data_IF_074184086154
#
_entry.id   IF_074184086154
#
_cell.length_a   1.000
_cell.length_b   1.000
_cell.length_c   1.000
_cell.angle_alpha   90.00
_cell.angle_beta   90.00
_cell.angle_gamma   90.00
#
_symmetry.space_group_name_H-M   'P 1'
#
loop_
_entity.id
_entity.type
_entity.pdbx_description
1 polymer ?
#
# COMPACT_ATOMS: atom_id res chain seq x y z
N UNK A 1 -10.20 -41.37 3.95
CA UNK A 1 -9.07 -40.24 3.75
C UNK A 1 -9.04 -38.98 3.05
N UNK A 2 -9.78 -38.19 3.48
CA UNK A 2 -10.09 -36.90 3.14
C UNK A 2 -8.56 -36.15 3.72
N UNK A 3 -7.86 -35.39 2.48
CA UNK A 3 -6.81 -34.48 2.80
C UNK A 3 -7.40 -33.22 3.32
N UNK A 4 -7.20 -32.39 4.64
CA UNK A 4 -7.54 -31.50 5.02
C UNK A 4 -6.68 -30.44 4.05
N UNK A 5 -7.13 -29.86 3.45
CA UNK A 5 -6.53 -28.55 2.38
C UNK A 5 -5.93 -27.33 4.11
N UNK A 6 -4.86 -26.91 3.69
CA UNK A 6 -4.11 -26.44 4.62
C UNK A 6 -4.54 -24.85 5.13
N UNK A 7 -4.77 -24.24 5.44
CA UNK A 7 -5.35 -23.05 5.72
C UNK A 7 -4.98 -21.60 5.19
N UNK A 8 -3.68 -22.53 4.91
CA UNK A 8 -2.71 -21.30 4.07
C UNK A 8 -2.81 -20.60 2.79
N UNK A 9 -3.87 -21.88 2.19
CA UNK A 9 -3.82 -21.30 0.52
C UNK A 9 -5.47 -20.76 0.53
N UNK A 10 -6.59 -20.64 1.20
CA UNK A 10 -7.83 -19.65 1.03
C UNK A 10 -7.70 -18.47 0.89
N UNK A 11 -6.82 -17.71 1.58
CA UNK A 11 -6.90 -15.69 1.52
C UNK A 11 -6.29 -15.33 -0.02
N UNK A 12 -4.99 -16.63 -0.46
CA UNK A 12 -4.55 -15.68 -1.60
C UNK A 12 -4.99 -16.00 -3.12
N UNK A 13 -6.04 -16.98 -3.14
CA UNK A 13 -6.91 -16.71 -4.16
C UNK A 13 -8.47 -16.19 -5.37
N UNK A 14 -8.44 -15.03 -4.11
CA UNK A 14 -9.46 -14.15 -4.36
C UNK A 14 -8.75 -13.46 -5.58
N UNK A 15 -7.70 -13.11 -6.01
CA UNK A 15 -7.40 -12.84 -7.36
C UNK A 15 -8.51 -12.65 -8.42
N UNK A 16 -9.40 -12.01 -8.53
CA UNK A 16 -10.02 -11.16 -9.46
C UNK A 16 -8.72 -10.38 -10.68
N UNK A 17 -9.24 -11.27 -11.98
CA UNK A 17 -8.58 -10.93 -12.83
C UNK A 17 -8.72 -9.81 -13.32
N UNK A 18 -8.83 -7.87 -12.72
CA UNK A 18 -8.67 -6.72 -14.02
C UNK A 18 -7.53 -6.78 -14.98
N UNK A 19 -7.90 -6.73 -15.87
CA UNK A 19 -6.93 -6.40 -16.96
C UNK A 19 -6.11 -5.20 -16.71
N UNK A 20 -6.68 -3.96 -16.57
CA UNK A 20 -6.46 -2.85 -16.38
C UNK A 20 -5.93 -2.54 -15.21
N UNK A 21 -5.98 -3.31 -13.84
CA UNK A 21 -5.63 -3.18 -12.25
C UNK A 21 -5.37 -4.58 -11.92
N UNK A 22 -4.02 -5.32 -12.32
CA UNK A 22 -3.82 -6.43 -12.04
C UNK A 22 -3.45 -6.50 -10.50
N UNK A 23 -2.84 -5.70 -9.92
CA UNK A 23 -2.77 -4.89 -8.26
C UNK A 23 -3.81 -5.06 -7.60
N UNK A 24 -5.06 -4.69 -8.02
CA UNK A 24 -6.21 -4.74 -7.50
C UNK A 24 -6.61 -5.92 -6.66
N UNK A 25 -6.77 -5.78 -5.50
CA UNK A 25 -7.26 -7.52 -4.41
C UNK A 25 -7.85 -6.90 -3.23
N UNK A 26 -8.76 -7.66 -2.86
CA UNK A 26 -9.50 -7.29 -1.32
C UNK A 26 -7.81 -8.04 -0.28
N UNK A 27 -7.36 -7.36 0.54
CA UNK A 27 -6.44 -7.29 1.70
C UNK A 27 -7.30 -7.93 3.19
N UNK A 28 -8.43 -8.82 2.70
CA UNK A 28 -9.17 -9.27 4.02
C UNK A 28 -8.86 -10.45 4.16
N UNK A 29 -9.69 -11.55 5.42
CA UNK A 29 -9.33 -12.65 5.45
C UNK A 29 -7.84 -13.46 6.53
N UNK A 30 -7.12 -12.80 6.56
CA UNK A 30 -6.53 -12.80 7.71
C UNK A 30 -6.93 -13.21 8.75
N UNK A 31 -6.37 -14.33 9.70
CA UNK A 31 -6.40 -14.48 11.21
C UNK A 31 -5.97 -13.18 12.22
N UNK A 32 -6.00 -13.16 13.23
CA UNK A 32 -5.58 -12.44 14.20
C UNK A 32 -5.21 -12.93 15.37
N UNK A 33 -4.92 -12.43 16.07
CA UNK A 33 -3.80 -13.29 17.27
C UNK A 33 -5.24 -13.07 18.94
N UNK A 34 -6.58 -12.98 18.43
CA UNK A 34 -7.24 -13.05 19.01
C UNK A 34 -8.62 -14.08 18.97
N UNK A 35 -8.22 -14.75 17.64
CA UNK A 35 -9.14 -15.78 16.55
C UNK A 35 -10.31 -15.08 15.96
N UNK A 36 -10.35 -13.95 15.62
CA UNK A 36 -11.06 -13.22 14.85
C UNK A 36 -10.33 -13.26 13.55
N UNK A 37 -11.58 -13.05 12.46
CA UNK A 37 -10.65 -12.80 10.73
C UNK A 37 -10.98 -11.01 10.56
N UNK A 38 -10.46 -10.83 9.61
CA UNK A 38 -10.40 -9.55 8.74
C UNK A 38 -11.28 -9.44 8.18
N UNK A 39 -12.79 -9.15 7.56
CA UNK A 39 -13.83 -9.06 7.19
C UNK A 39 -13.56 -9.05 5.89
N UNK A 40 -13.60 -9.71 4.81
CA UNK A 40 -13.58 -10.16 3.28
C UNK A 40 -14.43 -8.80 2.52
N UNK A 41 -14.49 -8.49 1.54
CA UNK A 41 -15.15 -7.31 0.37
C UNK A 41 -15.34 -5.93 1.02
N UNK A 42 -14.18 -5.39 2.23
CA UNK A 42 -14.62 -4.15 3.09
C UNK A 42 -13.04 -3.66 2.43
N UNK A 43 -12.04 -4.32 2.93
CA UNK A 43 -10.83 -3.80 2.19
C UNK A 43 -9.67 -4.03 1.43
N UNK A 44 -9.78 -2.93 0.67
CA UNK A 44 -9.50 -3.15 -0.94
C UNK A 44 -8.14 -2.25 -0.99
N UNK A 45 -7.30 -3.04 -2.02
CA UNK A 45 -5.94 -1.83 -2.72
C UNK A 45 -5.45 -2.30 -4.13
N UNK A 46 -5.04 -1.07 -3.84
CA UNK A 46 -4.65 -0.99 -5.69
C UNK A 46 -3.65 -0.14 -6.26
N UNK A 47 -3.44 -0.41 -7.72
CA UNK A 47 -2.23 0.42 -8.35
C UNK A 47 -3.83 1.55 -8.42
N UNK A 48 -2.94 2.55 -9.31
CA UNK A 48 -3.64 3.73 -9.67
C UNK A 48 -4.87 3.48 -10.83
N UNK A 49 -5.84 3.99 -10.74
CA UNK A 49 -6.95 3.78 -11.89
C UNK A 49 -7.29 4.26 -12.91
N UNK A 50 -6.40 4.59 -13.68
CA UNK A 50 -5.90 5.25 -14.70
C UNK A 50 -6.17 4.66 -15.88
N UNK A 51 -5.69 3.00 -15.68
CA UNK A 51 -5.68 2.03 -16.25
C UNK A 51 -6.82 0.84 -16.52
N UNK A 52 -7.76 1.70 -16.21
CA UNK A 52 -8.95 0.72 -15.24
C UNK A 52 -9.50 0.64 -16.57
N UNK A 53 -9.99 -1.09 -17.59
CA UNK A 53 -11.05 -1.11 -18.61
C UNK A 53 -12.34 -0.96 -18.30
N UNK A 54 -13.33 -0.74 -19.24
CA UNK A 54 -14.76 -0.66 -19.10
C UNK A 54 -14.79 -1.67 -18.51
N UNK A 55 -14.49 -3.02 -18.45
CA UNK A 55 -14.89 -4.02 -17.75
C UNK A 55 -14.78 -4.18 -16.19
N UNK A 56 -13.00 -3.62 -15.94
CA UNK A 56 -13.09 -3.61 -14.69
C UNK A 56 -13.71 -2.21 -13.86
N UNK A 57 -13.98 -1.44 -14.71
CA UNK A 57 -15.09 -0.19 -14.26
C UNK A 57 -16.40 -0.75 -13.97
N UNK A 58 -17.20 -2.03 -14.50
CA UNK A 58 -18.06 -2.59 -14.06
C UNK A 58 -18.17 -3.54 -12.95
N UNK A 59 -17.20 -4.04 -13.25
CA UNK A 59 -16.83 -4.89 -11.97
C UNK A 59 -16.74 -4.43 -10.46
N UNK A 60 -15.74 -3.16 -10.43
CA UNK A 60 -15.62 -1.85 -9.06
C UNK A 60 -16.88 -1.28 -9.02
N UNK A 61 -18.07 -1.19 -10.24
CA UNK A 61 -19.24 -0.66 -9.52
C UNK A 61 -20.11 -1.58 -8.54
N UNK A 62 -19.93 -3.01 -9.03
CA UNK A 62 -20.28 -4.19 -8.39
C UNK A 62 -20.37 -4.48 -6.84
N UNK A 63 -18.67 -3.85 -6.92
CA UNK A 63 -18.45 -3.91 -4.86
C UNK A 63 -18.67 -2.81 -4.24
N UNK A 64 -19.14 -2.01 -4.64
CA UNK A 64 -20.18 -0.64 -3.92
C UNK A 64 -19.26 -0.35 -3.16
N UNK A 65 -17.38 0.11 -3.73
CA UNK A 65 -17.19 0.76 -2.97
C UNK A 65 -17.23 1.99 -2.25
N UNK A 66 -16.81 2.63 -1.07
CA UNK A 66 -17.71 3.59 -0.52
C UNK A 66 -16.88 4.62 -0.34
N UNK A 67 -15.09 4.63 -0.32
CA UNK A 67 -14.49 5.39 -0.11
C UNK A 67 -13.36 5.00 -1.20
N UNK A 68 -12.46 6.12 -1.95
CA UNK A 68 -11.13 5.66 -2.44
C UNK A 68 -10.63 6.87 -1.67
N UNK A 69 -8.84 6.14 -1.04
CA UNK A 69 -7.85 6.70 -0.16
C UNK A 69 -6.91 6.72 -1.24
N UNK A 70 -6.70 8.21 -2.07
CA UNK A 70 -5.70 8.23 -2.84
C UNK A 70 -4.21 8.47 -2.37
N UNK A 71 -3.01 7.85 -1.97
CA UNK A 71 -2.06 8.50 -2.02
C UNK A 71 -0.86 9.18 -2.66
N UNK A 72 -1.36 9.42 -3.43
CA UNK A 72 -0.30 10.11 -5.02
C UNK A 72 -0.44 11.75 -4.48
N UNK A 73 0.90 12.03 -4.69
CA UNK A 73 1.19 13.30 -4.69
C UNK A 73 0.29 13.96 -6.27
N UNK A 74 0.05 15.37 -5.86
CA UNK A 74 -0.75 16.03 -6.96
C UNK A 74 -0.15 15.91 -7.88
N UNK A 75 1.20 16.00 -8.43
CA UNK A 75 1.68 15.89 -9.52
C UNK A 75 1.29 14.32 -10.05
N UNK A 76 1.44 13.03 -9.53
CA UNK A 76 0.47 11.95 -10.16
C UNK A 76 -0.59 11.99 -10.47
N UNK A 77 -1.39 12.67 -9.79
CA UNK A 77 -2.89 12.43 -9.75
C UNK A 77 -2.98 13.46 -11.08
N UNK A 78 -2.43 14.57 -11.69
CA UNK A 78 -2.22 15.22 -13.19
C UNK A 78 -1.80 14.78 -13.93
N UNK A 79 -0.78 14.02 -13.87
CA UNK A 79 -0.06 13.19 -14.92
C UNK A 79 -1.29 12.08 -15.43
N UNK A 80 -1.75 11.19 -14.18
CA UNK A 80 -2.77 10.03 -14.70
C UNK A 80 -4.07 10.34 -14.03
N UNK A 81 -4.92 10.46 -14.44
CA UNK A 81 -6.31 10.72 -13.72
C UNK A 81 -7.20 9.26 -13.40
N UNK A 82 -7.31 8.77 -12.47
CA UNK A 82 -8.20 7.94 -12.34
C UNK A 82 -9.73 8.10 -12.66
N UNK A 83 -9.90 6.58 -13.27
CA UNK A 83 -11.04 6.29 -14.21
C UNK A 83 -11.77 5.92 -12.88
N UNK A 84 -13.48 6.12 -12.93
CA UNK A 84 -14.50 5.18 -12.12
C UNK A 84 -15.63 5.46 -12.31
N UNK A 85 -16.43 4.05 -12.21
CA UNK A 85 -17.83 3.73 -12.30
C UNK A 85 -18.63 5.03 -11.89
N UNK A 86 -19.46 5.42 -13.27
CA UNK A 86 -20.00 6.74 -13.27
C UNK A 86 -21.31 6.60 -12.24
N UNK A 87 -22.23 5.15 -12.50
CA UNK A 87 -23.26 4.87 -11.39
C UNK A 87 -23.35 5.62 -10.18
N UNK A 88 -22.45 5.19 -9.36
CA UNK A 88 -22.50 5.14 -8.04
C UNK A 88 -20.77 5.91 -7.44
N UNK A 89 -20.25 6.78 -8.22
CA UNK A 89 -19.00 7.14 -7.69
C UNK A 89 -18.44 7.33 -6.13
N UNK A 90 -17.57 6.74 -5.60
CA UNK A 90 -16.91 6.57 -4.07
C UNK A 90 -16.76 7.97 -3.63
N UNK A 91 -17.00 8.04 -2.42
CA UNK A 91 -16.29 9.31 -1.96
C UNK A 91 -14.91 9.40 -1.77
N UNK A 92 -14.40 10.40 -2.18
CA UNK A 92 -12.54 10.76 -2.68
C UNK A 92 -11.78 11.19 -0.87
N UNK A 93 -10.75 10.68 -0.59
CA UNK A 93 -9.75 11.11 0.50
C UNK A 93 -8.55 11.11 0.03
N UNK A 94 -8.08 12.40 -0.83
CA UNK A 94 -6.73 12.62 -0.88
C UNK A 94 -5.56 12.57 0.34
N UNK A 95 -4.91 11.72 0.61
CA UNK A 95 -3.86 11.69 1.20
C UNK A 95 -2.24 11.83 0.51
N UNK A 96 -1.98 13.36 0.38
CA UNK A 96 -1.03 13.10 -0.65
C UNK A 96 0.29 13.00 0.30
N UNK A 97 0.68 11.71 -0.07
CA UNK A 97 2.00 11.26 0.52
C UNK A 97 3.33 11.39 -0.71
N UNK A 98 3.76 12.48 0.04
CA UNK A 98 4.90 12.72 -0.97
C UNK A 98 6.44 11.52 -0.44
N UNK A 99 6.81 10.94 -1.22
CA UNK A 99 7.62 9.76 -1.37
C UNK A 99 9.42 10.79 -1.06
N UNK A 100 9.43 11.82 -1.31
CA UNK A 100 9.67 13.27 -1.04
C UNK A 100 9.91 13.91 0.21
N UNK A 101 10.08 13.02 1.74
CA UNK A 101 10.36 13.28 2.86
C UNK A 101 11.95 14.35 2.48
N UNK A 102 11.03 15.50 2.86
CA UNK A 102 12.38 16.43 2.33
C UNK A 102 13.90 16.47 3.00
N UNK A 103 13.89 16.08 3.84
CA UNK A 103 15.05 15.87 5.04
C UNK A 103 15.59 14.50 4.31
N UNK A 104 15.20 13.49 3.77
CA UNK A 104 15.86 12.49 2.89
C UNK A 104 16.10 12.49 1.52
N UNK A 105 15.20 13.50 0.58
CA UNK A 105 15.01 13.53 -0.93
C UNK A 105 17.07 13.94 -1.66
N UNK A 106 17.29 14.54 -0.81
CA UNK A 106 18.86 15.08 -1.15
C UNK A 106 19.86 13.71 -0.96
N UNK A 107 19.71 12.81 0.51
CA UNK A 107 20.53 12.01 0.52
C UNK A 107 20.18 10.60 -0.28
N UNK A 108 18.72 10.23 -0.84
CA UNK A 108 18.27 9.60 -1.95
C UNK A 108 19.06 9.66 -3.08
N UNK A 109 18.54 10.76 -3.96
CA UNK A 109 19.46 10.89 -4.65
C UNK A 109 20.97 10.92 -4.52
N UNK A 110 21.74 11.45 -3.78
CA UNK A 110 23.30 11.06 -3.89
C UNK A 110 23.78 9.86 -3.22
N UNK A 111 23.03 9.17 -2.98
CA UNK A 111 23.12 7.42 -2.63
C UNK A 111 23.01 7.23 -4.28
N UNK A 112 22.05 7.03 -4.98
CA UNK A 112 21.96 6.51 -6.34
C UNK A 112 22.74 7.05 -7.59
N UNK A 113 23.08 8.32 -7.37
CA UNK A 113 23.90 9.58 -8.12
C UNK A 113 24.99 8.38 -7.94
N UNK A 114 25.70 8.63 -6.90
CA UNK A 114 27.11 8.07 -6.10
C UNK A 114 27.54 6.91 -6.34
N UNK A 115 26.15 5.94 -6.98
CA UNK A 115 26.36 4.22 -7.35
C UNK A 115 25.18 4.06 -8.21
N UNK A 116 25.13 4.64 -9.81
CA UNK A 116 23.67 4.37 -10.17
C UNK A 116 23.60 2.63 -11.32
N UNK A 117 23.67 1.92 -9.88
CA UNK A 117 23.78 0.43 -9.61
C UNK A 117 22.79 -0.25 -9.30
N UNK A 118 22.40 -1.72 -9.25
CA UNK A 118 21.47 -2.29 -8.23
C UNK A 118 21.33 -1.98 -7.02
N UNK A 119 23.19 -1.97 -6.33
CA UNK A 119 22.82 -1.96 -5.27
C UNK A 119 22.98 -0.43 -4.55
N UNK A 120 23.17 0.58 -5.28
CA UNK A 120 22.80 1.95 -4.88
C UNK A 120 21.10 1.90 -5.00
N UNK A 121 20.79 1.75 -6.06
CA UNK A 121 19.28 1.71 -5.78
C UNK A 121 18.37 0.51 -4.95
N UNK A 122 18.93 0.16 -4.62
CA UNK A 122 18.78 -0.69 -3.30
C UNK A 122 18.66 -0.29 -2.06
N UNK A 123 19.66 0.58 -1.43
CA UNK A 123 20.41 1.60 -0.84
C UNK A 123 19.12 2.45 -0.37
N UNK A 124 18.80 2.94 -1.73
CA UNK A 124 17.91 3.98 -2.14
C UNK A 124 16.76 3.77 -1.89
N UNK A 125 16.29 2.83 -2.21
CA UNK A 125 14.50 1.99 -1.89
C UNK A 125 14.87 1.42 0.13
N UNK A 126 15.35 1.42 1.01
CA UNK A 126 16.07 1.37 1.77
C UNK A 126 15.44 2.92 2.35
N UNK A 127 16.22 3.82 2.24
CA UNK A 127 16.01 5.03 2.78
C UNK A 127 14.22 5.59 2.24
N UNK A 128 13.79 5.09 1.19
CA UNK A 128 12.50 5.57 0.82
C UNK A 128 11.66 4.78 1.73
N UNK A 129 11.98 3.86 2.18
CA UNK A 129 10.69 3.16 3.25
C UNK A 129 11.07 3.26 4.72
N UNK A 130 12.63 3.34 5.21
CA UNK A 130 12.57 4.28 6.46
C UNK A 130 12.10 5.79 6.63
N UNK A 131 11.64 6.36 5.48
CA UNK A 131 11.21 7.58 5.69
C UNK A 131 9.61 7.38 6.04
N UNK A 132 8.97 6.28 5.20
CA UNK A 132 7.42 5.68 5.20
C UNK A 132 6.80 6.06 6.19
N UNK A 133 7.05 6.05 7.56
CA UNK A 133 6.53 6.62 9.03
C UNK A 133 6.20 7.80 9.47
N UNK A 134 7.46 8.80 8.93
CA UNK A 134 7.48 10.36 8.99
C UNK A 134 6.56 10.86 7.82
N UNK A 135 6.44 10.73 6.68
CA UNK A 135 5.66 10.51 5.27
C UNK A 135 4.27 10.56 5.87
N UNK A 136 3.73 9.52 6.64
CA UNK A 136 2.54 9.24 6.56
C UNK A 136 1.86 9.83 8.05
N UNK A 137 3.03 10.31 8.84
CA UNK A 137 2.30 10.85 10.19
C UNK A 137 1.84 12.13 10.05
N UNK A 138 1.65 12.86 9.34
CA UNK A 138 1.00 13.97 8.86
C UNK A 138 -1.12 13.49 8.72
N UNK A 139 -0.96 12.34 7.94
CA UNK A 139 -2.06 11.86 7.46
C UNK A 139 -2.90 10.98 8.43
N UNK A 140 -1.85 10.56 9.22
CA UNK A 140 -2.16 8.87 9.79
C UNK A 140 -3.68 8.75 10.33
N UNK A 141 -3.89 10.07 11.36
CA UNK A 141 -5.01 9.88 11.99
C UNK A 141 -6.36 9.94 11.29
N UNK A 142 -6.28 10.57 9.83
CA UNK A 142 -7.53 11.42 8.97
C UNK A 142 -7.79 9.77 8.49
N UNK A 143 -6.64 8.99 7.77
CA UNK A 143 -6.98 7.85 7.79
C UNK A 143 -8.00 7.01 8.59
N UNK A 144 -7.52 6.75 9.68
CA UNK A 144 -7.91 6.08 10.99
C UNK A 144 -9.35 6.80 10.99
N UNK A 145 -9.70 8.00 10.94
CA UNK A 145 -11.09 8.58 10.97
C UNK A 145 -11.69 7.82 10.31
N UNK A 146 -11.48 8.18 8.61
CA UNK A 146 -12.24 7.48 7.80
C UNK A 146 -12.43 5.93 8.04
N UNK A 147 -11.97 5.21 8.37
CA UNK A 147 -11.96 3.74 8.98
C UNK A 147 -12.95 3.20 9.71
N UNK A 148 -12.67 4.47 10.72
CA UNK A 148 -14.12 4.42 12.30
C UNK A 148 -15.44 4.58 11.66
N UNK A 149 -15.66 5.22 10.58
CA UNK A 149 -16.99 5.76 9.71
C UNK A 149 -17.71 4.04 8.57
N UNK A 150 -18.56 3.83 9.43
CA UNK A 150 -19.22 2.58 8.61
C UNK A 150 -19.53 2.86 7.39
N UNK A 151 -19.39 3.92 7.11
CA UNK A 151 -20.59 4.17 5.96
C UNK A 151 -19.37 4.72 5.07
N UNK A 152 -18.09 4.81 5.44
CA UNK A 152 -16.83 4.81 4.32
C UNK A 152 -16.88 3.42 4.09
N UNK A 153 -17.38 2.40 4.26
CA UNK A 153 -17.22 0.87 3.44
C UNK A 153 -17.89 0.18 2.96
N UNK A 154 -17.29 -0.50 1.70
CA UNK A 154 -15.85 -0.88 1.48
C UNK A 154 -15.34 0.55 1.28
N UNK A 155 -13.63 0.44 1.58
CA UNK A 155 -12.76 1.10 1.56
C UNK A 155 -11.39 1.01 0.15
N UNK A 156 -11.39 1.40 -0.54
CA UNK A 156 -9.63 0.51 -1.52
C UNK A 156 -8.85 2.08 -1.52
N UNK A 157 -7.95 1.08 -1.25
CA UNK A 157 -6.27 2.34 -0.53
C UNK A 157 -5.59 2.19 -1.58
N UNK A 158 -5.35 2.63 -2.45
CA UNK A 158 -4.41 2.95 -3.48
C UNK A 158 -2.87 4.27 -3.42
N UNK A 159 -2.10 3.94 -4.29
CA UNK A 159 -0.62 5.18 -4.71
C UNK A 159 -0.84 4.86 -6.51
N UNK A 160 0.69 5.01 -7.10
CA UNK A 160 0.95 4.95 -8.53
C UNK A 160 0.76 3.35 -9.04
N UNK A 161 1.87 2.82 -8.45
CA UNK A 161 1.91 1.09 -8.38
C UNK A 161 1.21 0.33 -8.05
N UNK A 162 0.54 1.21 -6.30
CA UNK A 162 -0.38 -0.15 -5.65
C UNK A 162 0.80 -0.87 -4.71
N UNK A 163 2.16 -0.28 -4.68
CA UNK A 163 3.39 -0.88 -4.28
C UNK A 163 3.85 -0.18 -2.56
N UNK A 164 4.58 0.44 -2.99
CA UNK A 164 5.50 1.17 -1.72
C UNK A 164 4.84 1.73 -0.45
N UNK A 165 3.81 2.68 -0.84
CA UNK A 165 3.36 3.77 -0.31
C UNK A 165 2.01 2.72 0.44
N UNK A 166 0.78 2.22 -0.60
CA UNK A 166 0.38 1.24 -0.41
C UNK A 166 0.54 -0.21 0.79
N UNK A 167 1.34 -0.54 0.37
CA UNK A 167 2.17 -1.55 0.56
C UNK A 167 2.16 -1.35 2.15
N UNK A 168 2.75 -0.12 2.85
CA UNK A 168 3.01 0.07 4.05
C UNK A 168 2.00 0.34 4.84
N UNK A 169 1.17 1.61 4.26
CA UNK A 169 -0.30 1.50 4.92
C UNK A 169 -1.13 0.97 5.36
N UNK A 170 -1.25 -0.37 4.34
CA UNK A 170 -1.87 -1.81 4.07
C UNK A 170 -1.40 -2.54 5.59
N UNK A 171 -0.13 -2.73 5.53
CA UNK A 171 0.69 -3.68 6.95
C UNK A 171 0.33 -2.69 8.13
N UNK A 172 0.10 -1.40 8.53
CA UNK A 172 -0.20 -0.90 9.33
C UNK A 172 -1.81 -1.06 9.85
N UNK A 173 -2.37 -1.04 8.48
CA UNK A 173 -4.12 -1.20 9.42
C UNK A 173 -4.15 -2.71 9.48
N UNK A 174 -3.62 -3.78 8.54
CA UNK A 174 -3.54 -4.78 9.31
C UNK A 174 -2.51 -5.44 10.68
N UNK A 175 -1.65 -4.40 10.88
CA UNK A 175 -1.18 -4.72 12.32
C UNK A 175 -2.10 -4.13 13.69
N UNK A 176 -3.29 -2.70 13.55
CA UNK A 176 -4.00 -2.17 14.35
C UNK A 176 -4.81 -3.27 14.24
N UNK A 177 -5.16 -4.29 13.30
CA UNK A 177 -6.32 -5.06 13.39
C UNK A 177 -5.86 -6.11 14.22
N UNK A 178 -4.50 -6.55 14.48
CA UNK A 178 -3.85 -7.62 15.17
C UNK A 178 -3.59 -8.81 14.39
N UNK A 179 -3.49 -8.45 13.39
CA UNK A 179 -2.83 -9.60 12.06
C UNK A 179 -1.36 -9.67 12.33
N UNK A 180 -0.61 -11.02 12.67
CA UNK A 180 0.79 -11.76 12.52
C UNK A 180 1.64 -11.27 11.90
N UNK A 181 2.77 -10.78 11.98
CA UNK A 181 3.72 -9.91 11.01
C UNK A 181 4.11 -10.81 9.87
N UNK A 182 4.35 -12.35 9.77
CA UNK A 182 4.17 -13.09 8.70
C UNK A 182 3.19 -13.04 7.41
N UNK A 183 1.96 -12.94 7.88
CA UNK A 183 0.50 -12.65 7.45
C UNK A 183 1.29 -11.42 6.53
N UNK A 184 1.61 -10.19 7.03
CA UNK A 184 1.02 -8.97 6.95
C UNK A 184 2.18 -8.76 5.91
N UNK A 185 3.81 -9.61 6.07
CA UNK A 185 4.61 -9.91 5.00
C UNK A 185 4.04 -10.43 3.85
N UNK A 186 3.45 -11.43 4.40
CA UNK A 186 2.73 -12.13 3.07
C UNK A 186 1.66 -11.55 1.84
N UNK A 187 0.97 -10.69 2.71
CA UNK A 187 0.31 -10.13 2.15
C UNK A 187 0.81 -8.64 1.16
N UNK A 188 2.08 -8.39 1.53
CA UNK A 188 3.23 -7.26 1.20
C UNK A 188 3.71 -8.00 0.03
N UNK A 189 4.18 -8.78 -0.12
CA UNK A 189 5.42 -9.45 -1.00
C UNK A 189 4.11 -10.22 -2.24
N UNK A 190 2.67 -10.32 -2.03
CA UNK A 190 1.93 -11.12 -3.51
C UNK A 190 1.60 -9.45 -4.39
N UNK A 191 2.02 -8.76 -4.34
CA UNK A 191 1.97 -7.46 -4.84
C UNK A 191 3.27 -8.20 -6.30
N UNK A 192 4.15 -8.68 -5.69
CA UNK A 192 6.05 -8.72 -6.81
C UNK A 192 4.91 -9.39 -7.90
N UNK A 193 3.80 -10.47 -7.63
CA UNK A 193 3.38 -11.50 -8.76
C UNK A 193 2.30 -10.90 -9.39
N UNK A 194 1.43 -9.16 -9.05
CA UNK A 194 0.07 -8.83 -9.30
C UNK A 194 0.46 -7.36 -10.32
N UNK A 195 1.93 -7.23 -9.97
CA UNK A 195 2.02 -5.54 -10.97
C UNK A 195 2.77 -6.39 -12.01
N UNK A 196 2.04 -5.08 -12.70
CA UNK A 196 2.33 -4.96 -14.72
C UNK A 196 4.11 -4.49 -14.37
N UNK A 197 4.90 -5.36 -14.18
CA UNK A 197 6.57 -4.90 -14.65
C UNK A 197 6.94 -4.23 -15.84
N UNK A 198 6.09 -4.50 -16.66
CA UNK A 198 6.68 -3.89 -18.22
C UNK A 198 6.34 -2.36 -18.16
N UNK A 199 4.91 -2.73 -18.06
CA UNK A 199 4.56 -0.83 -17.81
C UNK A 199 4.85 0.03 -16.72
N UNK A 200 4.59 -0.69 -15.67
CA UNK A 200 5.53 -0.08 -14.14
C UNK A 200 7.19 0.36 -14.94
N UNK A 201 7.96 -0.14 -15.61
CA UNK A 201 9.36 0.15 -16.02
C UNK A 201 9.15 1.10 -16.80
N UNK A 202 8.39 1.32 -17.95
CA UNK A 202 7.84 2.18 -19.28
C UNK A 202 8.07 4.01 -17.99
N UNK A 203 7.09 3.76 -16.86
CA UNK A 203 7.04 4.81 -16.30
C UNK A 203 7.97 5.56 -15.58
N UNK A 204 8.61 4.04 -14.72
CA UNK A 204 9.67 4.63 -13.75
C UNK A 204 11.25 5.00 -14.78
N UNK A 205 11.49 4.36 -16.12
CA UNK A 205 12.54 5.42 -16.83
C UNK A 205 12.00 6.24 -16.74
N UNK A 206 10.91 6.90 -17.21
CA UNK A 206 10.47 8.46 -17.71
C UNK A 206 11.11 9.25 -16.18
N UNK A 207 10.45 8.77 -14.95
CA UNK A 207 9.88 9.38 -13.73
C UNK A 207 11.83 9.59 -12.80
N UNK A 208 12.35 8.65 -12.71
CA UNK A 208 13.50 7.87 -12.13
C UNK A 208 14.78 8.66 -12.58
N UNK A 209 14.49 8.01 -14.08
CA UNK A 209 16.02 9.14 -14.13
C UNK A 209 16.08 10.49 -14.03
N UNK A 210 14.68 11.07 -14.81
CA UNK A 210 14.53 12.42 -14.31
C UNK A 210 15.25 13.11 -13.20
N UNK A 211 14.54 12.28 -12.01
CA UNK A 211 14.66 12.74 -10.59
C UNK A 211 16.08 12.06 -10.11
N UNK A 212 16.82 11.30 -10.72
CA UNK A 212 17.59 11.06 -10.06
C UNK A 212 19.35 11.91 -10.89
N UNK A 213 18.58 11.85 -11.81
CA UNK A 213 19.43 13.11 -13.43
C UNK A 213 20.71 11.79 -13.29
N UNK A 214 20.69 10.58 -13.74
CA UNK A 214 21.71 9.94 -13.93
C UNK A 214 20.87 8.41 -14.69
N UNK A 215 21.23 7.78 -15.77
CA UNK A 215 20.53 6.76 -16.55
C UNK A 215 21.05 5.48 -15.41
N UNK A 216 19.86 4.68 -15.39
CA UNK A 216 20.46 3.54 -14.68
C UNK A 216 19.85 2.43 -15.84
N UNK A 217 19.91 1.55 -15.34
CA UNK A 217 20.32 0.03 -16.07
C UNK A 217 19.51 -1.11 -16.02
N UNK A 218 18.97 -1.69 -16.74
CA UNK A 218 18.02 -2.53 -16.53
C UNK A 218 17.25 -3.03 -15.04
N UNK A 219 18.93 -3.73 -14.97
CA UNK A 219 18.89 -4.45 -13.21
C UNK A 219 18.43 -3.77 -12.31
N UNK A 220 19.40 -2.37 -12.77
CA UNK A 220 18.57 -1.12 -11.32
C UNK A 220 17.51 -0.97 -11.59
N UNK A 221 16.77 -0.93 -12.72
CA UNK A 221 15.25 -0.30 -12.64
C UNK A 221 14.35 -1.89 -12.06
N UNK A 222 14.95 -2.74 -12.17
CA UNK A 222 14.36 -4.38 -11.61
C UNK A 222 14.24 -4.07 -10.02
N UNK A 223 15.42 -3.69 -9.28
CA UNK A 223 15.27 -3.66 -7.96
C UNK A 223 14.80 -2.74 -7.52
N UNK A 224 14.00 -1.57 -8.20
CA UNK A 224 13.14 -0.50 -7.86
C UNK A 224 11.66 -0.85 -7.90
N UNK A 225 11.38 -1.70 -9.24
CA UNK A 225 10.13 -2.84 -9.42
C UNK A 225 10.03 -3.55 -8.41
N UNK A 226 11.17 -4.30 -7.43
CA UNK A 226 10.74 -5.43 -6.67
C UNK A 226 10.29 -4.85 -5.25
N UNK A 227 9.52 -5.99 -4.92
CA UNK A 227 8.97 -6.07 -3.79
C UNK A 227 9.64 -6.83 -3.01
N UNK A 228 10.15 -6.63 -1.72
CA UNK A 228 11.06 -7.41 -1.09
C UNK A 228 11.27 -7.18 0.67
N UNK A 229 10.91 -8.22 1.03
CA UNK A 229 10.92 -8.08 2.57
C UNK A 229 11.67 -7.06 3.29
N UNK A 230 12.89 -7.23 3.47
CA UNK A 230 13.91 -5.98 3.90
C UNK A 230 13.21 -4.57 3.48
N UNK A 231 12.75 -4.21 1.94
CA UNK A 231 12.36 -2.81 2.27
C UNK A 231 10.86 -2.66 3.01
N UNK A 232 9.99 -3.25 3.41
CA UNK A 232 8.96 -3.53 4.27
C UNK A 232 9.71 -3.41 6.03
N UNK A 233 10.33 -4.64 5.99
CA UNK A 233 11.10 -4.44 7.24
C UNK A 233 12.07 -2.95 7.76
N UNK A 234 12.19 -2.56 6.91
CA UNK A 234 13.29 -1.15 6.83
C UNK A 234 12.17 -0.31 7.45
N UNK A 235 11.02 0.15 7.06
CA UNK A 235 10.11 1.10 7.68
C UNK A 235 9.51 0.66 8.66
N UNK A 236 9.59 -0.73 9.07
CA UNK A 236 9.11 -1.35 10.65
C UNK A 236 9.81 -1.24 11.86
N UNK A 237 11.11 -0.98 10.80
CA UNK A 237 12.73 -0.48 11.84
C UNK A 237 12.48 0.88 12.17
N UNK A 238 12.09 1.68 11.82
CA UNK A 238 11.99 3.23 11.55
C UNK A 238 10.81 3.41 12.60
N UNK A 239 9.95 3.07 12.21
CA UNK A 239 9.12 2.73 13.38
C UNK A 239 9.18 2.15 14.87
N UNK A 240 10.02 1.39 14.51
CA UNK A 240 10.42 1.32 16.45
C UNK A 240 11.57 2.46 16.86
N UNK A 241 12.39 2.76 16.15
CA UNK A 241 13.33 3.75 16.63
C UNK A 241 12.76 4.90 17.00
N UNK A 242 11.68 5.16 15.64
CA UNK A 242 11.22 6.70 15.95
C UNK A 242 10.18 7.05 16.92
N UNK A 243 9.26 5.97 16.71
CA UNK A 243 7.92 5.99 17.48
C UNK A 243 7.45 4.89 18.71
N UNK A 244 8.49 4.27 18.98
CA UNK A 244 8.61 3.33 20.17
C UNK A 244 7.20 1.68 19.36
N UNK A 245 7.57 1.91 18.47
CA UNK A 245 7.52 0.73 17.84
C UNK A 245 5.68 0.79 16.53
N UNK A 246 5.44 0.10 16.51
CA UNK A 246 3.68 -0.24 15.81
C UNK A 246 2.80 0.70 17.04
N UNK A 247 2.81 0.25 18.11
CA UNK A 247 1.91 0.52 19.16
C UNK A 247 1.67 2.18 19.50
N UNK A 248 3.10 2.57 19.61
CA UNK A 248 3.34 4.09 19.74
C UNK A 248 3.03 4.79 18.70
N UNK A 249 3.13 4.46 17.33
CA UNK A 249 2.98 4.80 16.16
C UNK A 249 1.33 5.06 15.81
N UNK A 250 0.49 3.80 16.13
CA UNK A 250 -0.82 3.74 16.10
C UNK A 250 -1.52 4.98 17.15
N UNK A 251 -0.86 5.23 18.52
CA UNK A 251 -1.66 5.49 19.45
C UNK A 251 -1.05 7.03 19.49
N UNK A 252 -0.29 7.35 19.33
CA UNK A 252 0.51 8.85 19.65
C UNK A 252 0.17 9.60 18.63
N UNK A 253 0.82 8.90 16.74
CA UNK A 253 0.41 9.41 15.32
C UNK A 253 -1.20 9.06 14.79
N UNK A 254 -1.34 8.39 14.97
CA UNK A 254 -2.65 7.49 14.45
C UNK A 254 -3.97 8.05 15.38
N UNK A 255 -3.84 8.12 16.48
CA UNK A 255 -4.56 8.63 17.41
C UNK A 255 -5.16 7.54 17.65
N UNK A 256 -5.14 6.35 17.46
CA UNK A 256 -6.02 5.44 17.54
C UNK A 256 -5.71 4.84 19.32
N UNK A 257 -6.47 4.87 20.15
CA UNK A 257 -7.27 4.42 21.13
C UNK A 257 -7.24 3.53 21.40
N UNK A 258 -7.23 2.52 22.62
CA UNK A 258 -7.58 1.61 23.15
C UNK A 258 -9.32 1.55 22.34
N UNK A 259 -10.14 1.93 22.99
CA UNK A 259 -11.19 2.13 22.57
C UNK A 259 -11.51 2.11 21.29
N UNK A 260 -10.86 3.51 20.32
CA UNK A 260 -11.13 3.58 18.92
C UNK A 260 -10.46 2.20 17.81
N UNK A 261 -9.55 1.82 18.71
CA UNK A 261 -9.11 0.47 17.91
C UNK A 261 -9.83 -0.66 18.14
N UNK A 262 -10.55 -0.82 19.25
CA UNK A 262 -11.67 -1.74 19.32
C UNK A 262 -12.75 -1.43 18.11
N UNK A 263 -13.29 -0.16 18.47
CA UNK A 263 -14.35 -0.11 17.14
C UNK A 263 -13.68 -0.24 16.46
N UNK A 264 -12.49 -0.03 15.63
CA UNK A 264 -12.19 -0.38 14.20
C UNK A 264 -12.11 -1.51 13.75
N UNK A 265 -11.95 -2.53 14.95
CA UNK A 265 -12.04 -3.69 15.14
C UNK A 265 -13.27 -4.34 14.65
N UNK A 266 -14.15 -3.73 15.57
CA UNK A 266 -15.51 -4.05 15.49
C UNK A 266 -15.95 -4.02 13.74
N UNK A 267 -15.63 -2.95 13.33
CA UNK A 267 -16.15 -2.67 12.30
C UNK A 267 -15.28 -3.46 10.97
N UNK A 268 -14.31 -3.88 11.07
CA UNK A 268 -13.58 -4.95 9.88
C UNK A 268 -13.17 -6.51 10.86
N UNK A 269 -13.53 -6.53 11.25
CA UNK A 269 -13.81 -8.02 11.86
C UNK A 269 -14.72 -8.81 12.09
N UNK A 270 -14.36 -10.52 12.11
CA UNK A 270 -15.63 -11.04 12.37
C UNK A 270 -15.54 -11.97 13.12
#
# INVERSE_FOLDING_TARGET
>A
MTATRSDSESWADASLPLDGLPNFRDFGGHATGDGRRVRTGILYRSQAFAGATPQDLDYLDGLGIRLVCDLRSEMERRKAQDRWPMRTPPARLHLDIRNDARAGHRELIDTIRSQPNPAGVHRGMMLIYRGMPAAFAPVLAELFEHLLEPAHLPVVIHCHAGKDRTGFICAVILAALGVAREHIVGDYLLTGQRIDRMRLSLDLVETFSDFVGVPLTAESLQVALDVRPEFLDAALQALEADYGGMEGYLGDVGKLTAARRERLRENLLT
#
